data_IF_712961127203
#
_entry.id   IF_712961127203
#
_cell.length_a   1.000
_cell.length_b   1.000
_cell.length_c   1.000
_cell.angle_alpha   90.00
_cell.angle_beta   90.00
_cell.angle_gamma   90.00
#
_symmetry.space_group_name_H-M   'P 1'
#
loop_
_entity.id
_entity.type
_entity.pdbx_description
1 polymer ?
#
# COMPACT_ATOMS: atom_id res chain seq x y z
N UNK A 1 28.18 14.29 14.58
CA UNK A 1 26.48 14.27 14.14
C UNK A 1 25.69 14.46 15.28
N UNK A 2 25.02 15.19 15.77
CA UNK A 2 23.28 15.46 16.60
C UNK A 2 22.66 14.26 16.11
N UNK A 3 21.59 13.98 17.52
CA UNK A 3 20.83 12.93 17.14
C UNK A 3 19.71 13.18 15.83
N UNK A 4 19.38 14.50 16.34
CA UNK A 4 18.71 15.08 14.99
C UNK A 4 18.87 15.12 13.77
N UNK A 5 20.45 14.89 13.06
CA UNK A 5 20.55 15.22 11.88
C UNK A 5 20.71 13.60 11.48
N UNK A 6 21.14 13.08 12.34
CA UNK A 6 21.31 11.58 12.36
C UNK A 6 19.63 10.89 11.74
N UNK A 7 18.80 11.38 12.91
CA UNK A 7 17.73 10.91 11.85
C UNK A 7 17.12 11.39 10.87
N UNK A 8 17.44 12.56 10.29
CA UNK A 8 17.16 13.69 9.53
C UNK A 8 17.98 12.64 8.04
N UNK A 9 18.90 11.72 8.50
CA UNK A 9 19.89 11.52 7.04
C UNK A 9 19.24 10.23 6.73
N UNK A 10 18.33 9.30 7.93
CA UNK A 10 17.92 8.30 7.88
C UNK A 10 16.81 8.40 7.33
N UNK A 11 16.01 9.04 7.24
CA UNK A 11 14.84 9.67 6.64
C UNK A 11 15.15 9.86 4.91
N UNK A 12 16.03 10.83 4.70
CA UNK A 12 16.26 10.91 3.54
C UNK A 12 16.56 10.06 2.99
N UNK A 13 17.66 8.85 3.18
CA UNK A 13 17.96 7.85 2.54
C UNK A 13 16.69 6.76 2.56
N UNK A 14 15.81 6.81 3.29
CA UNK A 14 14.80 5.73 3.01
C UNK A 14 13.57 6.20 2.28
N UNK A 15 13.51 7.71 1.94
CA UNK A 15 12.78 8.75 0.99
C UNK A 15 13.39 8.02 -0.50
N UNK A 16 14.45 8.40 -0.83
CA UNK A 16 15.50 7.80 -1.81
C UNK A 16 15.28 6.93 -2.41
N UNK A 17 15.53 5.83 -1.17
CA UNK A 17 15.30 4.23 -1.76
C UNK A 17 13.72 3.80 -2.58
N UNK A 18 13.02 4.77 -1.48
CA UNK A 18 11.66 4.47 -2.40
C UNK A 18 11.56 4.71 -3.80
N UNK A 19 12.23 6.20 -3.97
CA UNK A 19 11.85 7.24 -5.09
C UNK A 19 13.11 6.15 -6.34
N UNK A 20 13.98 4.94 -5.39
CA UNK A 20 14.55 4.23 -6.74
C UNK A 20 13.63 2.93 -6.97
N UNK A 21 12.84 2.20 -5.78
CA UNK A 21 12.62 1.36 -6.30
C UNK A 21 11.30 1.77 -7.05
N UNK A 22 10.35 2.98 -6.75
CA UNK A 22 9.76 3.26 -7.92
C UNK A 22 9.79 3.79 -9.31
N UNK A 23 11.20 4.29 -9.88
CA UNK A 23 11.72 4.67 -10.73
C UNK A 23 12.83 3.00 -11.29
N UNK A 24 12.72 2.12 -10.59
CA UNK A 24 13.78 0.96 -11.06
C UNK A 24 13.60 -0.27 -11.24
N UNK A 25 12.47 -0.11 -10.10
CA UNK A 25 11.91 -1.44 -9.88
C UNK A 25 12.78 -2.22 -8.76
N UNK A 26 12.23 -2.83 -7.55
CA UNK A 26 13.01 -3.45 -6.45
C UNK A 26 14.57 -4.02 -6.80
N UNK A 27 14.71 -4.96 -7.36
CA UNK A 27 15.64 -5.96 -8.07
C UNK A 27 16.99 -4.74 -8.79
N UNK A 28 16.47 -3.88 -9.30
CA UNK A 28 17.29 -3.21 -9.88
C UNK A 28 18.33 -1.87 -8.79
N UNK A 29 17.61 -2.10 -7.61
CA UNK A 29 17.66 -0.80 -6.58
C UNK A 29 19.09 -1.04 -6.63
N UNK A 30 20.34 0.19 -6.32
CA UNK A 30 21.76 -0.50 -5.69
C UNK A 30 21.86 0.67 -4.71
N UNK A 31 22.64 0.42 -3.91
CA UNK A 31 23.45 1.55 -2.89
C UNK A 31 24.05 2.74 -3.26
N UNK A 32 24.51 2.49 -4.55
CA UNK A 32 25.00 3.94 -5.13
C UNK A 32 24.00 4.16 -5.97
N UNK A 33 22.79 3.73 -6.18
CA UNK A 33 21.80 4.98 -6.90
C UNK A 33 20.65 5.41 -5.38
N UNK A 34 20.53 5.15 -4.53
CA UNK A 34 19.73 5.46 -3.64
C UNK A 34 21.10 6.57 -2.46
N UNK A 35 22.51 6.29 -2.69
CA UNK A 35 23.19 7.51 -1.85
C UNK A 35 23.20 8.81 -2.64
N UNK A 36 23.38 8.62 -4.50
CA UNK A 36 23.19 9.37 -5.11
C UNK A 36 22.31 10.44 -4.99
N UNK A 37 20.83 9.84 -4.58
CA UNK A 37 19.49 10.24 -5.20
C UNK A 37 19.18 10.57 -3.26
N UNK A 38 19.78 10.48 -2.49
CA UNK A 38 19.66 10.72 -0.88
C UNK A 38 21.08 12.06 -0.88
N UNK A 39 21.83 12.48 -1.71
CA UNK A 39 22.63 13.42 -1.66
C UNK A 39 23.75 13.07 -0.74
N UNK A 40 23.99 11.86 0.08
CA UNK A 40 24.87 11.38 0.67
C UNK A 40 25.84 9.99 0.53
N UNK A 41 27.10 10.58 1.05
CA UNK A 41 27.88 9.11 0.95
C UNK A 41 27.71 7.86 0.82
N UNK A 42 27.81 6.72 0.30
CA UNK A 42 27.56 5.41 0.38
C UNK A 42 27.57 5.09 1.83
N UNK A 43 29.08 5.16 2.73
CA UNK A 43 29.80 4.99 3.63
C UNK A 43 28.25 5.39 4.97
N UNK A 44 27.53 6.66 4.49
CA UNK A 44 25.95 6.66 5.35
C UNK A 44 25.61 5.33 5.27
N UNK A 45 24.55 5.13 4.37
CA UNK A 45 24.29 4.00 3.78
C UNK A 45 24.67 2.68 4.61
N UNK A 46 25.83 2.82 4.74
CA UNK A 46 26.27 1.56 5.48
C UNK A 46 26.18 1.39 6.94
N UNK A 47 26.44 2.67 7.52
CA UNK A 47 25.93 3.06 8.50
C UNK A 47 24.86 3.39 9.42
N UNK A 48 23.79 3.59 8.96
CA UNK A 48 22.40 3.20 9.49
C UNK A 48 21.88 2.17 8.92
N UNK A 49 21.95 1.35 8.01
CA UNK A 49 20.85 0.13 7.28
C UNK A 49 22.37 -1.18 7.65
N UNK A 50 23.46 -1.12 7.09
CA UNK A 50 24.65 -2.32 7.34
C UNK A 50 24.63 -2.66 5.86
N UNK A 51 23.39 -2.91 5.08
CA UNK A 51 23.68 -3.57 3.86
C UNK A 51 22.28 -3.03 3.04
N UNK A 52 22.27 -3.16 1.81
CA UNK A 52 21.07 -3.19 0.65
C UNK A 52 20.07 -3.59 1.26
N UNK A 53 19.96 -4.86 1.78
CA UNK A 53 19.05 -5.68 1.93
C UNK A 53 18.21 -5.33 3.02
N UNK A 54 19.00 -5.12 4.10
CA UNK A 54 18.33 -4.42 5.49
C UNK A 54 17.37 -2.67 5.02
N UNK A 55 18.33 -2.17 4.41
CA UNK A 55 17.71 -0.81 3.84
C UNK A 55 16.71 -0.89 3.11
N UNK A 56 16.37 -2.41 2.26
CA UNK A 56 15.04 -2.73 1.27
C UNK A 56 14.35 -2.85 2.12
N UNK A 57 14.08 -3.84 3.58
CA UNK A 57 13.59 -3.92 4.23
C UNK A 57 13.21 -3.45 5.14
N UNK A 58 13.43 -2.32 5.58
CA UNK A 58 13.04 -0.80 6.30
C UNK A 58 12.57 -0.24 5.45
N UNK A 59 12.61 0.32 4.30
CA UNK A 59 11.77 0.52 3.39
C UNK A 59 10.40 0.46 3.45
N UNK A 60 10.70 -1.25 2.99
CA UNK A 60 9.01 -2.08 2.97
C UNK A 60 8.48 -2.37 3.97
N UNK A 61 8.92 -2.61 5.29
CA UNK A 61 8.45 -1.88 6.75
C UNK A 61 7.55 -0.97 6.72
N UNK A 62 8.31 0.19 5.93
CA UNK A 62 7.82 1.80 6.40
C UNK A 62 6.86 1.52 5.63
N UNK A 63 6.50 1.33 4.11
CA UNK A 63 5.74 1.55 3.10
C UNK A 63 4.49 0.47 3.67
N UNK A 64 4.47 -0.29 4.07
CA UNK A 64 3.29 -1.56 4.78
C UNK A 64 2.75 -0.63 5.70
N UNK A 65 4.01 -0.15 6.92
CA UNK A 65 3.19 0.23 8.01
C UNK A 65 2.14 1.82 7.59
N UNK A 66 2.29 2.51 6.28
CA UNK A 66 1.74 3.55 5.73
C UNK A 66 0.58 3.58 5.12
N UNK A 67 0.78 2.19 4.33
CA UNK A 67 -0.46 1.87 4.06
C UNK A 67 -1.68 0.91 4.55
N UNK A 68 -1.21 0.27 5.82
CA UNK A 68 -2.13 -0.71 6.39
C UNK A 68 -2.64 -0.11 7.65
N UNK A 69 -1.39 0.60 8.41
CA UNK A 69 -1.80 1.10 9.72
C UNK A 69 -2.35 2.49 9.52
N UNK A 70 -1.67 4.02 9.68
CA UNK A 70 -1.49 5.16 9.31
C UNK A 70 -2.62 4.95 8.25
N UNK A 71 -3.59 4.88 6.82
CA UNK A 71 -4.35 5.06 6.17
C UNK A 71 -5.58 4.58 7.10
N UNK A 72 -5.73 3.60 8.15
CA UNK A 72 -6.61 3.08 8.49
C UNK A 72 -7.22 3.86 9.91
N UNK A 73 -6.15 4.15 10.11
CA UNK A 73 -6.41 5.55 11.55
C UNK A 73 -6.70 6.71 10.89
N UNK A 74 -6.42 6.76 10.24
CA UNK A 74 -7.08 8.81 9.17
C UNK A 74 -8.21 8.69 9.13
N UNK A 75 -8.88 7.46 8.67
CA UNK A 75 -9.96 7.21 7.80
C UNK A 75 -10.94 6.59 8.83
N UNK A 76 -10.65 5.40 9.23
CA UNK A 76 -11.58 4.40 9.82
C UNK A 76 -10.97 4.37 11.28
N UNK A 77 -10.95 5.31 12.34
CA UNK A 77 -10.87 5.95 13.24
C UNK A 77 -12.44 5.74 14.20
N UNK A 78 -13.23 6.04 13.77
CA UNK A 78 -14.58 6.35 14.43
C UNK A 78 -15.16 4.79 14.69
N UNK A 79 -15.97 4.64 15.71
CA UNK A 79 -16.48 3.58 16.13
C UNK A 79 -17.57 3.50 15.04
N UNK A 80 -18.16 4.64 14.60
CA UNK A 80 -19.67 4.41 13.42
C UNK A 80 -18.91 4.61 11.94
N UNK A 81 -18.36 4.05 11.24
CA UNK A 81 -17.83 3.99 9.86
C UNK A 81 -19.32 4.22 8.74
N UNK A 82 -19.16 4.84 7.88
CA UNK A 82 -20.61 4.94 7.06
C UNK A 82 -19.57 4.29 5.54
N UNK A 83 -20.60 4.63 4.68
CA UNK A 83 -19.98 3.83 3.19
C UNK A 83 -19.12 4.94 2.60
N UNK A 84 -19.25 6.45 3.06
CA UNK A 84 -18.21 7.39 2.90
C UNK A 84 -17.15 7.16 3.33
N UNK A 85 -17.12 7.23 4.54
CA UNK A 85 -15.60 6.94 5.42
C UNK A 85 -15.27 5.26 4.42
N UNK A 86 -15.45 4.49 4.36
CA UNK A 86 -15.27 3.19 3.08
C UNK A 86 -14.98 3.90 1.56
N UNK A 87 -15.58 4.53 1.27
CA UNK A 87 -15.24 5.35 0.06
C UNK A 87 -14.09 5.58 -0.08
N UNK A 88 -13.86 6.88 0.42
CA UNK A 88 -12.57 7.84 0.85
C UNK A 88 -11.70 7.04 1.44
N UNK A 89 -11.88 5.82 2.33
CA UNK A 89 -10.68 5.04 2.77
C UNK A 89 -10.19 4.62 1.77
N UNK A 90 -10.88 3.24 0.29
CA UNK A 90 -10.25 2.77 -0.13
C UNK A 90 -9.85 3.45 -1.49
N UNK A 91 -10.72 4.72 -1.89
CA UNK A 91 -10.45 5.53 -3.18
C UNK A 91 -8.71 6.15 -2.63
N UNK A 92 -8.56 6.45 -1.38
CA UNK A 92 -7.01 6.70 -1.03
C UNK A 92 -6.09 5.83 -1.28
N UNK A 93 -6.66 4.67 -0.82
CA UNK A 93 -5.27 3.32 -0.58
C UNK A 93 -5.68 2.96 -2.25
N UNK A 94 -6.29 3.38 -3.30
CA UNK A 94 -5.75 3.27 -4.65
C UNK A 94 -5.20 4.07 -5.38
N UNK A 95 -5.34 5.43 -4.80
CA UNK A 95 -4.46 6.36 -5.51
C UNK A 95 -3.20 6.46 -5.33
N UNK A 96 -2.76 5.64 -4.17
CA UNK A 96 -1.37 5.05 -3.03
C UNK A 96 -1.04 3.86 -4.04
N UNK A 97 -1.81 3.35 -4.47
CA UNK A 97 -1.25 2.34 -5.27
C UNK A 97 -0.98 2.27 -6.88
N UNK A 98 -2.13 3.58 -7.44
CA UNK A 98 -1.39 4.18 -8.55
C UNK A 98 -0.20 4.60 -9.14
N UNK A 99 -0.07 5.44 -7.44
CA UNK A 99 0.75 6.14 -7.39
C UNK A 99 2.48 5.37 -7.43
N UNK A 100 2.31 4.57 -6.25
CA UNK A 100 3.71 3.79 -6.04
C UNK A 100 3.43 2.19 -6.31
N UNK A 101 3.38 2.01 -7.95
CA UNK A 101 3.08 1.16 -8.60
C UNK A 101 4.62 -0.33 -8.15
N UNK A 102 5.76 0.10 -8.18
CA UNK A 102 6.76 -0.62 -8.13
C UNK A 102 6.65 -1.30 -6.41
N UNK A 103 6.40 -0.33 -5.77
CA UNK A 103 6.54 -0.73 -4.33
C UNK A 103 5.40 -1.42 -4.05
N UNK A 104 4.15 -1.19 -4.47
CA UNK A 104 2.92 -2.38 -4.19
C UNK A 104 3.63 -3.98 -5.02
N UNK A 105 4.16 -3.61 -5.95
CA UNK A 105 4.36 -5.42 -6.53
C UNK A 105 6.07 -5.37 -5.64
N UNK A 106 7.03 -4.76 -4.98
CA UNK A 106 7.73 -5.37 -4.01
C UNK A 106 7.16 -5.67 -3.13
N UNK A 107 6.19 -4.80 -1.87
CA UNK A 107 5.42 -6.00 -1.29
C UNK A 107 4.95 -7.38 -1.35
N UNK A 108 4.75 -7.74 -2.31
CA UNK A 108 3.62 -8.99 -2.95
C UNK A 108 5.13 -10.08 -3.97
N UNK A 109 6.19 -9.62 -4.11
CA UNK A 109 7.32 -9.97 -4.46
C UNK A 109 7.46 -11.32 -4.36
N UNK A 110 7.74 -12.01 -3.27
CA UNK A 110 7.66 -13.46 -2.15
C UNK A 110 6.48 -14.03 -2.80
N UNK A 111 5.40 -13.55 -2.40
CA UNK A 111 3.93 -14.06 -2.42
C UNK A 111 4.13 -14.55 -4.26
N UNK A 112 4.20 -13.62 -4.98
CA UNK A 112 4.18 -13.62 -6.38
C UNK A 112 5.34 -15.07 -7.06
N UNK A 113 6.27 -14.63 -6.89
CA UNK A 113 7.96 -14.94 -6.94
C UNK A 113 8.31 -16.92 -6.29
N UNK A 114 7.98 -16.49 -5.71
CA UNK A 114 8.34 -17.67 -4.68
C UNK A 114 6.82 -18.47 -3.91
N UNK A 115 5.69 -17.82 -4.35
CA UNK A 115 4.63 -18.37 -3.69
C UNK A 115 4.63 -18.48 -1.60
N UNK A 116 5.26 -17.69 -1.32
CA UNK A 116 5.35 -17.05 -0.05
C UNK A 116 4.81 -16.30 0.49
N UNK A 117 3.30 -17.14 1.11
CA UNK A 117 2.77 -16.21 2.01
C UNK A 117 2.88 -16.19 3.50
N UNK A 118 4.59 -16.04 3.96
CA UNK A 118 4.55 -16.16 5.07
C UNK A 118 5.19 -14.80 5.55
N UNK A 119 5.31 -13.89 4.48
CA UNK A 119 6.40 -12.68 4.16
C UNK A 119 5.45 -11.79 4.94
N UNK A 120 6.30 -10.23 5.45
CA UNK A 120 5.39 -9.25 6.53
C UNK A 120 3.84 -8.79 5.87
N UNK A 121 4.21 -8.68 4.32
CA UNK A 121 2.95 -8.32 3.63
C UNK A 121 1.61 -8.91 3.96
N UNK A 122 2.01 -9.92 3.95
CA UNK A 122 0.79 -10.95 3.75
C UNK A 122 0.03 -11.30 5.33
N UNK A 123 0.94 -11.17 6.46
CA UNK A 123 0.51 -10.96 7.85
C UNK A 123 -0.09 -9.36 7.84
N UNK A 124 0.01 -8.66 7.11
CA UNK A 124 -0.52 -7.33 7.74
C UNK A 124 -1.55 -7.07 6.77
N UNK A 125 -1.81 -8.14 5.39
CA UNK A 125 -3.32 -7.58 5.07
C UNK A 125 -4.35 -8.81 5.44
N UNK A 126 -3.64 -9.58 6.25
CA UNK A 126 -4.16 -10.44 6.91
C UNK A 126 -4.93 -9.70 8.07
N UNK A 127 -4.41 -9.35 9.00
CA UNK A 127 -4.47 -8.49 10.35
C UNK A 127 -5.33 -7.03 9.55
N UNK A 128 -5.13 -6.82 8.62
CA UNK A 128 -5.95 -5.23 8.10
C UNK A 128 -7.57 -5.86 7.34
N UNK A 129 -7.62 -7.35 6.61
CA UNK A 129 -8.79 -7.95 6.37
C UNK A 129 -9.64 -8.15 7.61
N UNK A 130 -9.26 -8.78 8.85
CA UNK A 130 -9.48 -8.91 10.21
C UNK A 130 -10.28 -7.32 10.64
N UNK A 131 -9.42 -6.93 10.60
CA UNK A 131 -9.79 -4.98 10.73
C UNK A 131 -11.33 -4.66 10.10
N UNK A 132 -11.22 -4.89 8.82
CA UNK A 132 -12.18 -4.54 8.25
C UNK A 132 -13.09 -5.10 8.32
N UNK A 133 -13.28 -6.54 8.11
CA UNK A 133 -14.44 -7.19 8.74
C UNK A 133 -14.92 -6.78 10.12
N UNK A 134 -14.24 -6.39 10.64
CA UNK A 134 -15.05 -5.97 12.68
C UNK A 134 -15.99 -4.78 12.39
N UNK A 135 -15.19 -3.90 11.45
CA UNK A 135 -16.15 -2.65 11.46
C UNK A 135 -16.86 -2.62 10.00
N UNK A 136 -16.98 -3.60 9.23
CA UNK A 136 -17.72 -3.52 7.73
C UNK A 136 -19.25 -4.31 8.65
N UNK A 137 -19.00 -5.60 9.14
CA UNK A 137 -19.71 -6.40 10.08
C UNK A 137 -21.04 -5.46 10.64
N UNK A 138 -20.44 -3.92 11.03
CA UNK A 138 -21.54 -3.17 11.77
C UNK A 138 -22.81 -2.48 10.71
N UNK A 139 -22.11 -2.11 9.56
CA UNK A 139 -22.81 -1.25 8.95
C UNK A 139 -23.41 -2.34 7.43
N UNK A 140 -22.29 -3.66 7.15
CA UNK A 140 -23.24 -4.21 6.02
C UNK A 140 -24.37 -5.25 6.86
N UNK A 141 -25.05 -5.33 5.26
CA UNK A 141 -26.39 -6.47 5.09
C UNK A 141 -25.81 -7.69 5.79
N UNK A 142 -24.89 -8.27 4.84
CA UNK A 142 -24.04 -9.02 4.84
C UNK A 142 -23.19 -9.90 6.14
N UNK A 143 -23.48 -11.19 6.37
CA UNK A 143 -22.72 -11.35 7.94
C UNK A 143 -21.85 -12.58 7.55
N UNK A 144 -21.26 -13.02 8.55
CA UNK A 144 -20.26 -13.78 8.62
C UNK A 144 -19.67 -14.47 7.56
N UNK A 145 -19.50 -15.68 6.98
CA UNK A 145 -19.11 -16.14 5.42
C UNK A 145 -19.65 -15.31 4.57
N UNK A 146 -20.31 -14.82 3.94
CA UNK A 146 -21.12 -14.09 2.99
C UNK A 146 -20.18 -12.59 3.23
N UNK A 147 -19.92 -12.00 4.16
CA UNK A 147 -19.47 -11.36 4.61
C UNK A 147 -17.77 -11.12 4.10
N UNK A 148 -17.34 -12.38 4.18
CA UNK A 148 -16.10 -12.47 4.17
C UNK A 148 -15.79 -12.58 2.34
N UNK A 149 -16.45 -12.82 2.01
CA UNK A 149 -16.71 -13.45 0.45
C UNK A 149 -16.68 -11.68 -0.29
N UNK A 150 -17.50 -10.87 0.02
CA UNK A 150 -17.94 -9.59 0.02
C UNK A 150 -16.35 -8.74 0.24
N UNK A 151 -16.16 -8.84 1.38
CA UNK A 151 -14.43 -8.44 1.46
C UNK A 151 -13.45 -8.30 0.73
N UNK A 152 -13.63 -10.22 0.67
CA UNK A 152 -12.43 -10.53 -0.49
C UNK A 152 -12.87 -9.90 -1.69
N UNK A 153 -14.01 -10.26 -2.51
CA UNK A 153 -14.21 -9.37 -3.97
C UNK A 153 -14.06 -8.35 -3.92
N UNK A 154 -14.32 -6.91 -2.98
CA UNK A 154 -13.99 -5.65 -2.77
C UNK A 154 -12.21 -5.36 -2.85
N UNK A 155 -11.81 -6.38 -2.12
CA UNK A 155 -10.24 -6.30 -1.92
C UNK A 155 -9.59 -6.44 -3.47
N UNK A 156 -10.04 -7.77 -3.76
CA UNK A 156 -9.65 -8.26 -5.05
C UNK A 156 -9.92 -7.12 -6.46
N UNK A 157 -11.00 -6.67 -6.13
CA UNK A 157 -11.06 -5.80 -7.52
C UNK A 157 -10.13 -4.00 -7.55
N UNK A 158 -10.16 -3.82 -5.99
CA UNK A 158 -9.35 -2.76 -5.87
C UNK A 158 -7.61 -3.28 -6.07
N UNK A 159 -7.56 -4.25 -5.38
CA UNK A 159 -5.92 -4.56 -5.49
C UNK A 159 -5.84 -4.44 -6.92
N UNK A 160 -6.43 -5.15 -7.72
CA UNK A 160 -6.20 -5.67 -8.85
C UNK A 160 -5.65 -4.87 -9.84
N UNK A 161 -6.55 -3.65 -9.93
CA UNK A 161 -6.65 -2.31 -10.58
C UNK A 161 -5.24 -1.63 -10.07
N UNK A 162 -4.95 -1.39 -8.50
CA UNK A 162 -4.04 -0.74 -7.98
C UNK A 162 -2.63 -1.81 -8.52
N UNK A 163 -2.64 -3.17 -8.48
CA UNK A 163 -1.42 -3.68 -8.97
C UNK A 163 -1.18 -3.71 -10.59
N UNK A 164 -1.68 -3.26 -10.90
CA UNK A 164 -1.89 -2.85 -12.59
C UNK A 164 -2.88 -2.08 -13.63
N UNK A 165 -2.14 -1.16 -13.13
CA UNK A 165 -3.19 0.37 -13.15
C UNK A 165 -3.31 0.46 -14.82
N UNK A 166 -2.49 0.39 -16.01
CA UNK A 166 -2.56 -0.05 -17.30
C UNK A 166 -3.09 -1.04 -17.90
N UNK A 167 -3.41 -1.81 -17.32
CA UNK A 167 -4.11 -3.35 -17.77
C UNK A 167 -5.36 -2.97 -18.39
N UNK A 168 -6.83 -2.01 -17.52
CA UNK A 168 -7.68 -1.89 -17.74
C UNK A 168 -7.68 -0.68 -18.85
N UNK A 169 -6.55 -0.16 -18.77
CA UNK A 169 -6.83 1.75 -19.08
C UNK A 169 -7.49 1.70 -20.31
N UNK A 170 -7.48 0.95 -21.58
CA UNK A 170 -7.69 0.96 -22.82
C UNK A 170 -9.12 0.28 -22.55
N UNK A 171 -9.29 -0.39 -21.88
CA UNK A 171 -11.01 -0.91 -21.30
C UNK A 171 -11.83 -0.16 -20.87
N UNK A 172 -11.28 0.85 -19.82
CA UNK A 172 -11.99 1.93 -19.21
C UNK A 172 -11.39 3.32 -19.42
N UNK A 173 -12.20 3.99 -20.72
CA UNK A 173 -12.26 4.95 -20.80
C UNK A 173 -12.09 6.03 -19.81
N UNK A 174 -11.90 5.89 -18.73
CA UNK A 174 -12.00 7.02 -17.45
C UNK A 174 -10.51 7.04 -16.53
N UNK A 175 -10.16 7.73 -16.13
CA UNK A 175 -8.81 8.24 -15.93
C UNK A 175 -8.71 8.20 -14.18
N UNK A 176 -8.30 6.59 -14.06
CA UNK A 176 -8.80 6.31 -12.61
C UNK A 176 -7.00 7.29 -11.48
N UNK A 177 -6.58 7.92 -12.00
CA UNK A 177 -6.01 9.16 -11.24
C UNK A 177 -6.64 10.43 -10.97
N UNK A 178 -7.91 10.29 -11.66
CA UNK A 178 -8.83 11.73 -11.18
C UNK A 178 -9.60 10.24 -10.08
N UNK A 179 -9.55 11.67 -8.82
CA UNK A 179 -10.36 11.35 -8.05
C UNK A 179 -11.71 10.92 -7.67
N UNK A 180 -12.35 11.95 -8.47
CA UNK A 180 -13.63 11.49 -8.66
C UNK A 180 -14.41 10.60 -9.00
N UNK A 181 -13.10 9.51 -10.49
CA UNK A 181 -13.60 8.75 -11.56
C UNK A 181 -13.51 7.27 -9.96
N UNK A 182 -11.89 7.00 -9.11
CA UNK A 182 -11.76 6.21 -8.32
C UNK A 182 -12.76 6.11 -7.11
N UNK A 183 -14.09 7.43 -6.72
CA UNK A 183 -14.76 7.23 -5.89
C UNK A 183 -15.81 6.50 -6.52
N UNK A 184 -16.72 7.18 -7.69
CA UNK A 184 -17.38 6.33 -8.88
C UNK A 184 -17.11 4.81 -8.27
N UNK A 185 -15.89 4.41 -9.03
CA UNK A 185 -15.55 3.62 -9.25
C UNK A 185 -15.95 2.50 -7.70
N UNK A 186 -14.86 2.90 -6.54
CA UNK A 186 -15.29 2.03 -5.53
C UNK A 186 -16.94 2.44 -4.65
N UNK A 187 -17.77 3.76 -5.08
CA UNK A 187 -19.34 3.21 -4.51
C UNK A 187 -19.77 2.26 -5.42
N UNK A 188 -19.31 2.14 -6.42
CA UNK A 188 -20.20 1.04 -7.38
C UNK A 188 -20.24 -0.40 -6.47
N UNK A 189 -18.83 -0.53 -6.30
CA UNK A 189 -18.20 -1.75 -5.34
C UNK A 189 -19.37 -1.96 -4.49
N UNK A 190 -18.86 -0.64 -3.33
CA UNK A 190 -20.19 -1.00 -1.82
C UNK A 190 -21.04 -1.39 -2.36
N UNK A 191 -21.63 -0.13 -3.24
CA UNK A 191 -23.38 -0.73 -3.52
C UNK A 191 -23.83 -2.11 -3.67
N UNK A 192 -22.56 -2.45 -4.75
CA UNK A 192 -22.83 -4.12 -4.78
C UNK A 192 -22.90 -4.98 -3.36
N UNK A 193 -21.93 -4.98 -3.06
CA UNK A 193 -21.53 -6.01 -1.80
C UNK A 193 -22.35 -5.86 -0.78
N UNK A 194 -22.27 -4.56 -0.06
CA UNK A 194 -22.39 -3.99 1.44
C UNK A 194 -23.81 -3.23 1.31
N UNK A 195 -24.42 -2.36 0.68
CA UNK A 195 -25.96 -2.08 0.60
C UNK A 195 -26.74 -2.07 -0.14
N UNK A 196 -26.94 -2.99 -1.16
CA UNK A 196 -28.10 -3.35 -1.49
C UNK A 196 -29.59 -3.94 -0.76
#
# INVERSE_FOLDING_TARGET
MNQNQKTNNKQKILNAAIECIEQYGLEKVTVRNVAQAAKVNIAAINYYFGSKDKLLHEVLRQTLHEAFINNIHDYLQKNDIGKNDLADFFAHNLEGMINYPHIVKAHFHDAYIDNNYKGMAMSRLHIFLESMQSKIKRVSKEKDEALQFSLIQIFSAVFMIGLFPSLYQKFLSLDLKNEQVRKKYINHLLDHYLIN
#
